data_IF_146206939852
#
_entry.id   IF_146206939852
#
_cell.length_a   1.000
_cell.length_b   1.000
_cell.length_c   1.000
_cell.angle_alpha   90.00
_cell.angle_beta   90.00
_cell.angle_gamma   90.00
#
_symmetry.space_group_name_H-M   'P 1'
#
loop_
_entity.id
_entity.type
_entity.pdbx_description
1 polymer ?
#
# COMPACT_ATOMS: atom_id res chain seq x y z
N UNK A 1 29.29 -10.17 -23.06
CA UNK A 1 28.03 -11.71 -22.65
C UNK A 1 27.20 -10.73 -21.38
N UNK A 2 26.53 -10.18 -21.64
CA UNK A 2 25.45 -9.46 -20.41
C UNK A 2 25.05 -10.46 -19.26
N UNK A 3 25.49 -10.90 -18.35
CA UNK A 3 25.00 -11.29 -16.74
C UNK A 3 23.91 -10.86 -16.85
N UNK A 4 22.70 -11.94 -17.51
CA UNK A 4 20.90 -11.63 -17.01
C UNK A 4 21.14 -11.35 -15.15
N UNK A 5 21.13 -10.53 -14.45
CA UNK A 5 21.22 -10.17 -12.79
C UNK A 5 19.61 -10.96 -12.93
N UNK A 6 19.52 -12.09 -12.35
CA UNK A 6 17.92 -12.50 -12.12
C UNK A 6 17.74 -11.72 -10.83
N UNK A 7 16.90 -10.93 -10.55
CA UNK A 7 16.55 -9.88 -9.67
C UNK A 7 15.70 -10.61 -8.84
N UNK A 8 16.62 -11.15 -7.68
CA UNK A 8 15.92 -11.33 -6.11
C UNK A 8 15.23 -10.17 -5.27
N UNK A 9 13.55 -10.17 -6.22
CA UNK A 9 13.21 -9.18 -5.42
C UNK A 9 12.67 -9.87 -4.15
N UNK A 10 12.60 -9.59 -2.54
CA UNK A 10 12.91 -9.60 -1.83
C UNK A 10 11.19 -9.07 -1.63
N UNK A 11 9.90 -9.52 -1.52
CA UNK A 11 8.59 -9.55 -1.61
C UNK A 11 8.06 -10.08 -0.15
N UNK A 12 7.27 -8.91 0.32
CA UNK A 12 5.68 -9.07 0.89
C UNK A 12 5.08 -10.27 0.50
N UNK A 13 4.43 -11.29 1.43
CA UNK A 13 2.98 -12.02 0.93
C UNK A 13 1.99 -11.32 0.17
N UNK A 14 1.75 -11.57 -0.83
CA UNK A 14 0.33 -10.61 -1.36
C UNK A 14 -0.70 -10.89 -0.63
N UNK A 15 -1.46 -10.50 0.46
CA UNK A 15 -2.33 -10.49 0.74
C UNK A 15 -3.72 -10.67 0.13
N UNK A 16 -4.96 -11.30 -0.24
CA UNK A 16 -6.44 -10.67 -0.31
C UNK A 16 -7.90 -11.49 0.32
N UNK A 17 -7.98 -10.58 0.55
CA UNK A 17 -9.95 -10.74 1.44
C UNK A 17 -11.13 -10.10 1.04
N UNK A 18 -11.97 -10.46 1.98
CA UNK A 18 -13.18 -9.41 1.63
C UNK A 18 -13.39 -8.92 3.21
N UNK A 19 -13.27 -7.44 4.17
CA UNK A 19 -13.57 -7.38 4.98
C UNK A 19 -14.52 -6.33 4.76
N UNK A 20 -15.54 -6.45 6.14
CA UNK A 20 -16.27 -5.34 6.44
C UNK A 20 -16.18 -4.04 6.80
N UNK A 21 -15.72 -2.89 6.16
CA UNK A 21 -15.64 -1.60 6.18
C UNK A 21 -16.63 -0.54 6.09
N UNK A 22 -16.58 0.67 7.10
CA UNK A 22 -18.09 1.33 7.36
C UNK A 22 -19.13 1.00 6.59
N UNK A 23 -19.03 -0.60 7.26
CA UNK A 23 -20.92 -0.79 6.27
C UNK A 23 -20.52 -1.71 5.40
N UNK A 24 -19.55 -1.70 4.32
CA UNK A 24 -19.80 -2.08 3.31
C UNK A 24 -19.01 -3.19 3.09
N UNK A 25 -19.02 -4.82 2.56
CA UNK A 25 -17.92 -5.46 2.34
C UNK A 25 -17.24 -4.94 1.15
N UNK A 26 -15.85 -5.27 1.46
CA UNK A 26 -14.94 -4.26 0.67
C UNK A 26 -13.83 -5.57 0.14
N UNK A 27 -13.25 -5.77 -0.79
CA UNK A 27 -12.16 -6.65 -1.40
C UNK A 27 -10.78 -5.42 -0.59
N UNK A 28 -10.27 -6.27 -0.17
CA UNK A 28 -8.77 -5.61 0.49
C UNK A 28 -7.94 -6.28 0.26
N UNK A 29 -6.60 -5.64 -0.41
CA UNK A 29 -5.15 -6.25 -0.66
C UNK A 29 -4.17 -5.38 -0.05
N UNK A 30 -3.45 -6.50 0.59
CA UNK A 30 -2.09 -5.54 1.51
C UNK A 30 -0.91 -6.71 0.30
N UNK A 31 -0.01 -5.70 0.24
CA UNK A 31 1.25 -6.10 -0.72
C UNK A 31 2.44 -5.11 -0.45
N UNK A 32 3.71 -6.03 -1.10
CA UNK A 32 4.80 -4.94 -0.60
C UNK A 32 5.96 -5.55 -0.72
N UNK A 33 7.25 -5.13 -0.93
CA UNK A 33 8.36 -4.91 -1.77
C UNK A 33 9.15 -4.50 -0.45
N UNK A 34 10.76 -4.72 -0.77
CA UNK A 34 11.80 -4.35 -0.51
C UNK A 34 12.89 -3.52 -2.05
N UNK A 35 12.89 -2.56 -2.40
CA UNK A 35 13.63 -2.09 -3.41
C UNK A 35 15.11 -2.38 -3.24
N UNK A 36 15.37 -3.43 -4.23
CA UNK A 36 16.94 -3.17 -4.45
C UNK A 36 17.34 -1.91 -5.22
N UNK A 37 18.08 -1.26 -3.74
CA UNK A 37 18.95 -0.12 -4.58
C UNK A 37 20.35 -0.19 -4.84
N UNK A 38 20.21 0.22 -6.44
CA UNK A 38 21.59 0.29 -6.85
C UNK A 38 22.62 0.95 -6.00
N UNK A 39 23.90 0.50 -5.64
CA UNK A 39 24.86 1.08 -4.50
C UNK A 39 24.91 2.81 -5.33
N UNK A 40 24.94 3.14 -6.29
CA UNK A 40 24.96 4.45 -7.36
C UNK A 40 23.79 5.07 -7.09
N UNK A 41 22.48 4.55 -6.98
CA UNK A 41 21.33 5.18 -7.08
C UNK A 41 20.90 5.55 -5.48
N UNK A 42 21.16 7.42 -5.47
CA UNK A 42 20.60 7.45 -3.82
C UNK A 42 18.73 7.44 -4.43
N UNK A 43 18.93 6.63 -3.49
CA UNK A 43 17.14 6.20 -2.79
C UNK A 43 16.52 6.10 -2.15
N UNK A 44 16.33 7.05 -0.99
CA UNK A 44 15.70 7.13 0.07
C UNK A 44 14.79 5.68 1.15
N UNK A 45 14.31 5.67 -0.36
CA UNK A 45 13.09 3.89 -0.13
C UNK A 45 13.75 3.33 0.23
N UNK A 46 13.65 2.08 1.53
CA UNK A 46 14.03 0.85 1.60
C UNK A 46 13.09 -0.14 1.63
N UNK A 47 11.55 0.18 1.40
CA UNK A 47 10.96 -0.72 1.42
C UNK A 47 9.16 0.34 1.30
N UNK A 48 8.31 -0.23 0.36
CA UNK A 48 7.46 -0.05 0.01
C UNK A 48 5.99 -0.86 0.03
N UNK A 49 4.81 -0.43 0.96
CA UNK A 49 3.91 -1.16 0.97
C UNK A 49 2.47 -0.41 0.60
N UNK A 50 1.49 -1.56 -0.26
CA UNK A 50 0.49 -0.78 -1.24
C UNK A 50 -0.57 -1.69 -0.13
N UNK A 51 -1.73 -0.83 0.13
CA UNK A 51 -3.29 -1.55 0.79
C UNK A 51 -3.99 -0.84 -0.11
N UNK A 52 -4.76 -1.79 -1.16
CA UNK A 52 -5.66 -1.24 -1.76
C UNK A 52 -6.91 -1.31 -0.45
N UNK A 53 -7.88 -1.09 -0.44
CA UNK A 53 -9.55 -0.66 0.20
C UNK A 53 -10.56 -0.76 -1.51
N UNK A 54 -10.91 -1.36 -1.77
CA UNK A 54 -12.50 -1.60 -3.03
C UNK A 54 -13.16 -0.26 -2.21
N UNK A 55 -13.38 0.70 -3.48
CA UNK A 55 -14.51 1.39 -3.03
C UNK A 55 -15.70 1.06 -3.91
N UNK A 56 -16.81 0.66 -3.10
CA UNK A 56 -18.01 0.70 -3.42
C UNK A 56 -19.53 1.78 -3.36
N UNK A 57 -20.51 1.54 -4.16
CA UNK A 57 -21.35 2.80 -4.36
C UNK A 57 -20.55 4.12 -4.50
N UNK A 58 -21.10 5.01 -3.63
CA UNK A 58 -20.74 6.44 -3.32
C UNK A 58 -19.58 7.22 -3.38
N UNK A 59 -18.32 6.17 -3.01
CA UNK A 59 -17.37 6.34 -3.02
C UNK A 59 -16.34 5.38 -4.10
N UNK A 60 -17.12 5.15 -5.36
CA UNK A 60 -16.35 4.62 -6.69
C UNK A 60 -16.71 6.02 -7.72
N UNK A 61 -17.84 7.33 -7.26
CA UNK A 61 -18.25 7.86 -8.32
C UNK A 61 -18.45 9.38 -8.04
N UNK A 62 -18.98 9.46 -6.53
CA UNK A 62 -19.52 10.74 -6.34
C UNK A 62 -18.03 11.11 -5.12
N UNK A 63 -17.23 10.75 -4.05
CA UNK A 63 -16.16 11.54 -3.35
C UNK A 63 -14.87 11.61 -4.36
N UNK A 64 -14.92 12.73 -4.20
CA UNK A 64 -13.19 13.05 -4.23
C UNK A 64 -11.70 12.70 -3.79
N UNK A 65 -10.74 12.47 -4.48
CA UNK A 65 -9.64 12.33 -3.38
C UNK A 65 -9.31 12.88 -2.00
N UNK A 66 -9.57 13.85 -1.74
CA UNK A 66 -9.43 14.75 -0.78
C UNK A 66 -10.55 14.12 0.33
N UNK A 67 -11.89 13.71 0.05
CA UNK A 67 -12.81 13.41 1.07
C UNK A 67 -12.45 11.98 0.69
N UNK A 68 -12.13 11.42 0.29
CA UNK A 68 -11.74 9.29 0.29
C UNK A 68 -10.54 9.79 1.31
N UNK A 69 -9.87 10.07 1.26
CA UNK A 69 -8.42 10.78 2.63
C UNK A 69 -8.85 11.00 3.65
N UNK A 70 -9.84 11.43 3.72
CA UNK A 70 -10.72 11.91 5.15
C UNK A 70 -11.61 10.83 5.91
N UNK A 71 -11.99 10.12 5.01
CA UNK A 71 -12.60 8.70 5.12
C UNK A 71 -11.85 7.39 5.83
N UNK A 72 -10.99 7.67 5.14
CA UNK A 72 -9.50 6.56 5.10
C UNK A 72 -8.76 6.68 6.18
N UNK A 73 -8.50 7.99 6.85
CA UNK A 73 -7.86 8.38 7.33
C UNK A 73 -7.03 7.74 8.45
N UNK A 74 -7.64 6.51 9.00
CA UNK A 74 -7.29 5.83 9.89
C UNK A 74 -6.19 5.21 9.41
N UNK A 75 -6.23 4.85 8.14
CA UNK A 75 -4.81 4.06 7.42
C UNK A 75 -3.62 4.95 6.83
N UNK A 76 -4.31 6.07 6.86
CA UNK A 76 -2.82 6.79 7.28
C UNK A 76 -1.58 7.23 8.04
N UNK A 77 -1.14 6.28 7.97
CA UNK A 77 -0.15 5.49 9.51
C UNK A 77 1.27 6.08 9.43
N UNK A 78 1.84 6.45 8.24
CA UNK A 78 3.54 6.60 8.13
C UNK A 78 3.21 7.94 7.10
N UNK A 79 4.53 8.57 8.18
CA UNK A 79 4.64 9.82 7.95
C UNK A 79 5.97 10.48 8.11
N UNK A 80 6.63 11.66 7.62
CA UNK A 80 7.98 12.00 8.27
C UNK A 80 7.51 12.05 9.81
N UNK A 81 9.39 11.33 10.03
CA UNK A 81 10.37 11.33 9.22
C UNK A 81 10.53 9.63 9.19
N UNK A 82 9.74 8.86 9.45
CA UNK A 82 9.71 7.28 9.20
C UNK A 82 9.68 7.14 7.57
N UNK A 83 8.83 7.99 6.78
CA UNK A 83 8.40 7.71 5.51
C UNK A 83 7.28 8.76 4.81
N UNK A 84 6.30 7.88 4.18
CA UNK A 84 5.63 8.95 3.81
C UNK A 84 4.03 7.74 3.48
N UNK A 85 3.05 8.22 3.52
CA UNK A 85 1.86 7.41 2.65
C UNK A 85 1.43 8.87 1.96
N UNK A 86 1.17 7.50 0.43
CA UNK A 86 1.05 8.55 -0.48
C UNK A 86 -0.72 7.96 -0.76
N UNK A 87 -2.10 8.96 -0.86
CA UNK A 87 -3.15 8.70 -1.36
C UNK A 87 -3.41 8.91 -2.44
N UNK A 88 -3.98 7.78 -3.06
CA UNK A 88 -4.66 8.04 -4.45
C UNK A 88 -6.00 7.14 -4.80
N UNK A 89 -6.47 7.36 -5.79
CA UNK A 89 -7.42 6.88 -6.24
C UNK A 89 -6.65 5.48 -7.43
N UNK A 90 -7.06 4.26 -7.37
CA UNK A 90 -6.71 3.68 -8.67
C UNK A 90 -7.84 2.43 -9.16
N UNK A 91 -7.46 2.13 -10.35
CA UNK A 91 -8.79 0.79 -10.98
C UNK A 91 -7.47 -0.08 -11.69
N UNK A 92 -8.20 -1.57 -10.82
CA UNK A 92 -7.82 -2.30 -11.34
C UNK A 92 -8.13 -3.61 -11.47
N UNK A 93 -8.54 -4.19 -12.47
CA UNK A 93 -9.59 -5.32 -12.88
C UNK A 93 -11.13 -4.80 -12.74
N UNK A 94 -11.46 -3.82 -13.59
CA UNK A 94 -12.62 -2.80 -13.73
C UNK A 94 -13.27 -2.79 -12.14
N UNK A 95 -12.17 -2.53 -10.85
CA UNK A 95 -12.75 -2.38 -9.60
C UNK A 95 -11.94 -1.11 -9.17
N UNK A 96 -12.41 -0.01 -8.56
CA UNK A 96 -12.00 1.24 -8.03
C UNK A 96 -11.55 0.65 -6.58
N UNK A 97 -10.12 1.28 -6.17
CA UNK A 97 -10.00 1.21 -5.26
C UNK A 97 -9.14 2.45 -4.37
N UNK A 98 -9.23 2.88 -3.25
CA UNK A 98 -8.66 3.71 -1.86
C UNK A 98 -7.10 2.89 -2.02
N UNK A 99 -5.82 3.61 -2.37
CA UNK A 99 -4.68 2.88 -2.71
C UNK A 99 -4.16 3.81 -1.98
N UNK A 100 -3.74 3.35 -0.04
CA UNK A 100 -2.62 3.90 0.38
C UNK A 100 -1.07 3.38 -0.07
N UNK A 101 0.01 4.20 -0.23
CA UNK A 101 1.47 3.71 -0.89
C UNK A 101 1.89 4.42 0.45
N UNK A 102 2.45 3.52 1.13
CA UNK A 102 3.21 3.55 2.11
C UNK A 102 4.89 3.29 1.52
N UNK A 103 5.55 4.58 1.41
CA UNK A 103 6.94 4.62 1.00
C UNK A 103 8.11 4.73 2.77
N UNK A 104 8.66 4.21 3.21
CA UNK A 104 9.57 3.97 3.87
C UNK A 104 11.04 4.42 3.96
N UNK A 105 11.85 5.15 4.44
CA UNK A 105 13.13 5.20 4.47
C UNK A 105 13.73 4.60 5.20
N UNK A 106 13.47 3.47 6.25
CA UNK A 106 13.99 2.13 7.07
C UNK A 106 12.88 0.85 6.82
N UNK A 107 13.56 -0.34 7.01
CA UNK A 107 13.18 -1.75 6.67
C UNK A 107 12.44 -1.87 7.74
N UNK A 108 12.92 -1.28 9.16
CA UNK A 108 11.97 -2.23 9.91
C UNK A 108 10.56 -1.95 10.44
N UNK A 109 10.41 -0.63 10.22
CA UNK A 109 9.21 -0.01 10.83
C UNK A 109 8.26 -0.41 9.37
N UNK A 110 8.59 -0.65 7.63
CA UNK A 110 7.36 -1.17 7.04
C UNK A 110 7.09 -2.60 8.05
N UNK A 111 8.31 -3.74 8.29
CA UNK A 111 7.72 -5.41 8.49
C UNK A 111 6.39 -4.75 9.74
N UNK A 112 7.16 -4.03 10.77
CA UNK A 112 5.99 -3.57 11.65
C UNK A 112 4.51 -3.03 11.08
N UNK A 113 4.25 -2.18 10.47
CA UNK A 113 3.08 -1.86 9.67
C UNK A 113 2.55 -3.07 8.86
N UNK A 114 2.99 -4.10 8.08
CA UNK A 114 2.97 -4.88 6.75
C UNK A 114 1.84 -6.32 8.85
N UNK A 115 2.72 -6.20 9.56
CA UNK A 115 2.48 -7.38 10.36
C UNK A 115 1.07 -6.67 11.12
N UNK A 116 1.06 -5.58 11.38
CA UNK A 116 -0.24 -4.77 12.16
C UNK A 116 -1.47 -5.03 11.07
N UNK A 117 -1.17 -4.43 9.96
CA UNK A 117 -2.42 -4.47 8.75
C UNK A 117 -2.80 -5.60 9.00
N UNK A 118 -1.60 -6.47 8.74
CA UNK A 118 -2.29 -8.17 8.55
C UNK A 118 -3.01 -8.65 9.20
N UNK A 119 -3.06 -8.22 11.04
CA UNK A 119 -3.54 -8.57 11.80
C UNK A 119 -4.98 -8.07 11.97
N UNK A 120 -5.19 -6.97 11.35
CA UNK A 120 -6.27 -6.05 11.33
C UNK A 120 -7.04 -6.32 10.34
N UNK A 121 -6.66 -7.01 9.00
CA UNK A 121 -7.66 -7.14 8.25
C UNK A 121 -7.60 -8.44 7.89
N UNK A 122 -6.29 -9.37 7.92
CA UNK A 122 -6.68 -10.29 7.31
C UNK A 122 -6.52 -11.43 8.63
#
# INVERSE_FOLDING_TARGET
MAVAVKEIISRFETLKTNHRLYGCNREVILSGFYPQVDPYMAYPERAFLRLRIQLVGEDECSFTVNELSQIFSEFIRVNYPTGRTEFCRSIVADKCYAELNYRFFADNPAKVLYDELKRELF
#
